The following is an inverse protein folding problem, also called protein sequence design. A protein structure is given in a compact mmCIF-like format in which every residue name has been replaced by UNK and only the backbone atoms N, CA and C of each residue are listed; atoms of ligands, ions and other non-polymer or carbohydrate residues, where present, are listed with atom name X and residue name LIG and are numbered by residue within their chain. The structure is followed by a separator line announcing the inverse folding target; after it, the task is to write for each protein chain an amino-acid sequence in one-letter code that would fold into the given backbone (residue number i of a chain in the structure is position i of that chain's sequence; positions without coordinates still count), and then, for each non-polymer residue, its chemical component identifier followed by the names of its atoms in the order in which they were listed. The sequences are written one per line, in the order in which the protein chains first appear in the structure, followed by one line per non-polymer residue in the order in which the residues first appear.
data_IF_736048051762
#
_entry.id   IF_736048051762
#
_cell.length_a   1.000
_cell.length_b   1.000
_cell.length_c   1.000
_cell.angle_alpha   90.00
_cell.angle_beta   90.00
_cell.angle_gamma   90.00
#
_symmetry.space_group_name_H-M   'P 1'
#
loop_
_entity.id
_entity.type
_entity.pdbx_description
1 polymer ?
#
# COMPACT_ATOMS: atom_id res chain seq x y z
N UNK A 1 7.36 9.87 -27.47
CA UNK A 1 7.86 10.54 -25.76
C UNK A 1 7.38 11.45 -25.10
N UNK A 2 7.00 12.51 -26.31
CA UNK A 2 6.26 13.64 -25.76
C UNK A 2 4.93 13.31 -25.66
N UNK A 3 4.22 12.33 -26.50
CA UNK A 3 2.57 12.06 -25.88
C UNK A 3 2.50 11.70 -24.16
N UNK A 4 3.42 10.87 -23.95
CA UNK A 4 4.23 10.03 -22.65
C UNK A 4 3.50 11.46 -21.16
N UNK A 5 4.81 12.05 -21.60
CA UNK A 5 5.16 13.59 -20.74
C UNK A 5 3.52 14.54 -20.56
N UNK A 6 2.62 14.59 -21.48
CA UNK A 6 1.89 15.48 -22.02
C UNK A 6 0.56 14.89 -21.13
N UNK A 7 0.39 13.53 -21.43
CA UNK A 7 -0.42 12.59 -20.64
C UNK A 7 0.02 12.53 -18.74
N UNK A 8 0.91 12.08 -18.75
CA UNK A 8 1.51 12.04 -17.39
C UNK A 8 1.51 13.30 -16.40
N UNK A 9 1.42 14.58 -17.16
CA UNK A 9 1.52 16.24 -16.56
C UNK A 9 0.66 15.91 -15.64
N UNK A 10 1.15 16.75 -14.62
CA UNK A 10 -0.14 16.78 -13.23
C UNK A 10 -0.93 15.19 -12.60
N UNK A 11 -0.40 14.19 -13.24
CA UNK A 11 -0.33 13.33 -12.48
C UNK A 11 0.95 12.22 -11.62
N UNK A 12 1.91 12.58 -12.21
CA UNK A 12 3.51 12.40 -10.85
C UNK A 12 3.64 12.95 -9.58
N UNK A 13 3.57 12.44 -8.58
CA UNK A 13 3.10 12.85 -7.61
C UNK A 13 4.90 12.05 -6.83
N UNK A 14 5.33 11.08 -7.28
CA UNK A 14 6.68 10.85 -6.58
C UNK A 14 8.29 11.36 -7.32
N UNK A 15 7.79 10.60 -8.53
CA UNK A 15 9.46 10.68 -9.45
C UNK A 15 9.63 11.87 -9.89
N UNK A 16 8.98 13.28 -9.58
CA UNK A 16 8.31 14.53 -9.97
C UNK A 16 9.87 14.67 -10.58
N UNK A 17 10.84 15.00 -9.66
CA UNK A 17 12.09 15.50 -10.21
C UNK A 17 12.69 15.10 -11.87
N UNK A 18 13.06 13.88 -11.82
CA UNK A 18 12.91 13.53 -12.96
C UNK A 18 11.68 13.55 -14.13
N UNK A 19 10.84 13.72 -13.36
CA UNK A 19 9.86 13.90 -14.63
C UNK A 19 9.89 15.50 -15.13
N UNK A 20 10.03 16.80 -14.29
CA UNK A 20 10.00 17.49 -14.45
C UNK A 20 11.53 18.27 -15.54
N UNK A 21 12.39 17.39 -15.42
CA UNK A 21 13.82 17.50 -16.52
C UNK A 21 13.18 16.93 -17.92
N UNK A 22 12.23 16.02 -18.02
CA UNK A 22 11.54 15.66 -19.11
C UNK A 22 10.37 16.73 -19.96
N UNK A 23 9.91 17.30 -18.63
CA UNK A 23 9.23 18.29 -19.18
C UNK A 23 9.65 19.79 -19.78
N UNK A 24 11.22 19.71 -19.28
CA UNK A 24 12.04 21.03 -19.66
C UNK A 24 12.57 20.57 -20.93
N UNK A 25 12.87 19.43 -21.24
CA UNK A 25 13.68 19.05 -22.74
C UNK A 25 12.43 19.07 -23.67
N UNK A 26 11.28 19.24 -23.32
CA UNK A 26 10.12 18.95 -24.46
C UNK A 26 10.12 20.66 -24.57
N UNK A 27 10.02 21.61 -23.92
CA UNK A 27 9.82 22.63 -23.39
C UNK A 27 7.94 22.69 -23.06
N UNK A 28 7.58 21.88 -22.20
CA UNK A 28 6.45 21.49 -21.72
C UNK A 28 6.35 22.42 -20.19
N UNK A 29 5.00 22.67 -19.86
CA UNK A 29 5.32 23.94 -18.88
C UNK A 29 4.93 22.67 -17.68
N UNK A 30 5.59 22.35 -16.51
CA UNK A 30 5.39 20.83 -15.63
C UNK A 30 4.01 21.83 -14.62
N UNK A 31 2.91 21.19 -14.61
CA UNK A 31 1.44 21.21 -14.00
C UNK A 31 2.04 19.73 -12.55
N UNK A 32 1.55 21.03 -11.34
CA UNK A 32 1.76 20.18 -10.42
C UNK A 32 0.68 19.23 -9.62
N UNK A 33 0.57 17.94 -9.60
CA UNK A 33 -0.33 16.61 -8.84
C UNK A 33 -0.95 17.39 -7.83
N UNK A 34 -2.05 16.90 -7.56
CA UNK A 34 -3.08 16.94 -6.10
C UNK A 34 -2.15 15.59 -5.21
N UNK A 35 -1.84 16.02 -4.33
CA UNK A 35 -1.38 14.73 -3.35
C UNK A 35 -2.25 14.22 -2.17
N UNK A 36 -3.80 14.84 -2.61
CA UNK A 36 -5.09 14.51 -1.45
C UNK A 36 -5.01 13.45 -2.69
N UNK A 37 -5.08 12.27 -2.30
CA UNK A 37 -5.99 10.66 -2.98
C UNK A 37 -7.09 10.34 -2.44
N UNK A 38 -8.10 10.56 -3.66
CA UNK A 38 -9.33 10.34 -3.23
C UNK A 38 -9.77 8.49 -3.43
N UNK A 39 -10.74 8.72 -2.78
CA UNK A 39 -11.22 7.21 -2.07
C UNK A 39 -11.57 6.71 -3.37
N UNK A 40 -10.88 5.23 -3.37
CA UNK A 40 -10.74 4.40 -4.06
C UNK A 40 -9.94 4.70 -5.96
N UNK A 41 -9.76 5.47 -5.49
CA UNK A 41 -7.90 6.12 -6.48
C UNK A 41 -7.34 4.92 -6.43
N UNK A 42 -7.02 4.45 -8.42
CA UNK A 42 -5.97 3.33 -8.26
C UNK A 42 -4.86 3.63 -8.38
N UNK A 43 -4.04 4.97 -8.13
CA UNK A 43 -3.17 5.11 -7.79
C UNK A 43 -2.23 4.53 -6.68
N UNK A 44 -3.04 4.54 -5.62
CA UNK A 44 -2.47 3.85 -4.21
C UNK A 44 -2.18 2.16 -4.82
N UNK A 45 -3.33 1.71 -5.30
CA UNK A 45 -2.84 0.17 -5.96
C UNK A 45 -1.40 0.12 -7.02
N UNK A 46 -1.20 1.26 -7.36
CA UNK A 46 0.12 1.11 -8.39
C UNK A 46 0.95 1.39 -7.33
N UNK A 47 0.75 2.13 -6.62
CA UNK A 47 2.30 2.61 -5.53
C UNK A 47 2.49 0.82 -4.77
N UNK A 48 1.37 0.33 -4.24
CA UNK A 48 1.57 -0.60 -3.69
C UNK A 48 2.35 -2.12 -4.69
N UNK A 49 1.88 -2.26 -6.37
CA UNK A 49 2.58 -3.23 -6.43
C UNK A 49 4.29 -2.86 -6.96
N UNK A 50 4.26 -1.22 -6.87
CA UNK A 50 5.84 -0.97 -7.15
C UNK A 50 7.05 -1.16 -5.77
N UNK A 51 6.25 -0.34 -5.06
CA UNK A 51 6.74 0.28 -4.01
C UNK A 51 6.51 -0.07 -2.62
N UNK A 52 5.13 -1.04 -2.54
CA UNK A 52 4.80 -1.44 -1.36
C UNK A 52 5.05 -3.11 -1.08
N UNK A 53 3.85 -3.08 0.04
CA UNK A 53 4.26 -4.68 0.30
C UNK A 53 2.47 -5.23 1.25
N UNK A 54 2.55 -6.40 0.71
CA UNK A 54 1.36 -6.94 1.32
C UNK A 54 1.74 -8.29 2.30
N UNK A 55 1.74 -7.73 3.69
CA UNK A 55 2.50 -9.15 4.72
C UNK A 55 1.66 -9.80 5.73
N UNK A 56 1.71 -11.21 5.82
CA UNK A 56 1.44 -11.43 6.95
C UNK A 56 2.30 -10.99 8.17
N UNK A 57 1.20 -10.40 9.41
CA UNK A 57 2.91 -10.15 10.42
C UNK A 57 1.86 -11.07 11.44
N UNK A 58 3.00 -12.11 11.73
CA UNK A 58 2.82 -13.49 12.80
C UNK A 58 2.36 -12.80 14.08
N UNK A 59 3.34 -12.07 14.34
CA UNK A 59 2.98 -11.54 15.73
C UNK A 59 2.03 -10.51 16.34
N UNK A 60 1.80 -10.03 15.02
CA UNK A 60 0.38 -8.92 14.96
C UNK A 60 -1.19 -10.00 15.12
N UNK A 61 -1.02 -11.22 14.66
CA UNK A 61 -2.16 -11.72 14.39
C UNK A 61 -2.62 -11.44 13.01
N UNK A 62 -2.31 -10.60 11.68
CA UNK A 62 -3.11 -9.40 11.14
C UNK A 62 -2.54 -9.27 9.43
N UNK A 63 -2.33 -9.43 9.04
CA UNK A 63 -2.41 -8.87 7.77
C UNK A 63 -2.25 -7.36 7.10
N UNK A 64 -0.74 -6.74 6.84
CA UNK A 64 -0.42 -5.49 6.68
C UNK A 64 -0.19 -5.03 5.40
N UNK A 65 -1.04 -3.59 4.99
CA UNK A 65 -0.07 -3.13 3.94
C UNK A 65 0.29 -2.00 4.00
N UNK A 66 1.70 -2.08 3.29
CA UNK A 66 3.06 -1.36 3.71
C UNK A 66 3.69 -0.31 2.79
N UNK A 67 3.33 0.49 2.78
CA UNK A 67 4.25 1.73 1.87
C UNK A 67 5.44 2.68 2.20
N UNK A 68 6.58 2.45 1.50
CA UNK A 68 7.39 3.19 2.16
C UNK A 68 8.49 3.92 1.04
N UNK A 69 8.47 5.17 1.12
CA UNK A 69 9.75 6.14 0.85
C UNK A 69 10.45 6.71 1.56
N UNK A 70 11.61 7.13 0.54
CA UNK A 70 12.99 7.81 0.98
C UNK A 70 11.42 9.42 1.55
N UNK A 71 12.09 9.88 2.42
CA UNK A 71 11.86 11.25 2.57
C UNK A 71 11.87 12.20 1.89
N UNK A 72 11.30 13.46 1.06
CA UNK A 72 11.25 14.47 0.58
C UNK A 72 10.43 15.36 0.13
N UNK A 73 10.37 16.60 -0.37
CA UNK A 73 8.94 17.26 -0.43
C UNK A 73 7.72 17.06 -0.87
N UNK A 74 8.16 15.80 -2.06
CA UNK A 74 6.80 15.54 -2.72
C UNK A 74 6.24 14.49 -1.87
N UNK A 75 7.17 13.04 -1.40
CA UNK A 75 6.53 12.26 0.09
C UNK A 75 5.94 12.79 0.59
N UNK A 76 6.40 14.17 1.79
CA UNK A 76 5.96 14.75 2.66
C UNK A 76 4.19 15.24 1.92
N UNK A 77 4.13 15.74 0.67
CA UNK A 77 3.02 16.15 0.58
C UNK A 77 1.97 14.83 0.31
N UNK A 78 2.41 13.73 0.40
CA UNK A 78 1.20 12.46 -0.06
C UNK A 78 0.39 12.34 0.99
N UNK A 79 -1.24 12.61 0.82
CA UNK A 79 -1.76 11.95 1.72
C UNK A 79 -2.89 10.97 0.98
N UNK A 80 -2.77 9.45 2.34
CA UNK A 80 -3.52 8.55 1.84
C UNK A 80 -4.60 8.74 2.78
N UNK A 81 -4.95 9.47 3.99
CA UNK A 81 -5.83 9.16 4.73
C UNK A 81 -7.19 8.81 4.53
N UNK A 82 -7.43 9.22 2.78
CA UNK A 82 -8.86 8.95 2.01
C UNK A 82 -9.00 7.97 1.11
N UNK A 83 -7.90 6.98 0.85
CA UNK A 83 -8.06 6.42 -0.26
C UNK A 83 -8.76 4.84 -0.10
N UNK A 84 -8.72 4.66 1.15
CA UNK A 84 -9.32 3.66 1.82
C UNK A 84 -10.20 3.80 2.52
N UNK A 85 -11.46 3.71 1.87
CA UNK A 85 -12.85 4.43 2.95
C UNK A 85 -12.92 3.42 4.10
N UNK A 86 -13.17 4.59 5.33
CA UNK A 86 -13.13 4.19 6.73
C UNK A 86 -11.85 3.67 7.30
N UNK A 87 -10.93 3.57 6.62
CA UNK A 87 -9.13 3.24 7.21
C UNK A 87 -8.55 4.06 6.83
N UNK A 88 -7.61 5.07 8.19
CA UNK A 88 -6.69 5.78 7.90
C UNK A 88 -4.80 4.79 8.38
N UNK A 89 -4.31 5.49 7.55
CA UNK A 89 -2.74 4.66 7.21
C UNK A 89 -2.40 5.22 8.66
N UNK A 90 -1.71 4.48 9.59
CA UNK A 90 -0.22 4.94 10.52
C UNK A 90 0.35 5.54 9.74
N UNK A 91 0.77 7.10 9.93
CA UNK A 91 2.06 7.60 9.25
C UNK A 91 3.35 7.46 10.36
N UNK A 92 4.43 7.54 9.82
CA UNK A 92 5.59 7.59 10.76
C UNK A 92 6.79 7.60 9.84
N UNK A 93 7.32 8.22 10.02
CA UNK A 93 8.95 8.92 10.05
C UNK A 93 9.95 8.15 10.72
N UNK A 94 11.08 7.64 10.20
CA UNK A 94 12.13 7.48 10.47
C UNK A 94 13.37 7.46 9.66
N UNK A 95 14.54 7.76 10.67
CA UNK A 95 15.41 8.06 10.62
C UNK A 95 16.15 6.00 10.13
N UNK A 96 16.96 6.40 8.98
CA UNK A 96 17.77 5.45 8.34
C UNK A 96 19.50 5.54 8.63
N UNK A 97 20.20 5.16 8.43
CA UNK A 97 21.40 5.53 8.68
C UNK A 97 22.17 6.62 7.63
N UNK A 98 21.56 6.79 5.99
CA UNK A 98 22.11 7.87 5.65
C UNK A 98 20.58 8.44 5.12
N UNK A 99 19.76 8.59 5.37
CA UNK A 99 18.22 9.35 5.08
C UNK A 99 17.11 8.74 6.07
N UNK A 100 16.12 9.97 5.99
CA UNK A 100 14.88 9.86 6.57
C UNK A 100 14.01 9.39 5.75
N UNK A 101 13.40 8.20 6.07
CA UNK A 101 11.88 7.63 5.69
C UNK A 101 10.87 8.02 5.97
N UNK A 102 9.63 7.68 5.12
CA UNK A 102 8.05 7.92 5.49
C UNK A 102 7.53 6.74 5.32
N UNK A 103 6.74 6.17 6.36
CA UNK A 103 6.17 5.04 5.87
C UNK A 103 4.66 5.33 6.23
N UNK A 104 3.59 4.60 5.37
CA UNK A 104 2.17 4.52 5.48
C UNK A 104 1.43 3.29 6.01
N UNK A 105 0.97 2.97 7.01
CA UNK A 105 1.31 1.25 7.23
C UNK A 105 -0.85 1.29 7.28
N UNK A 106 -0.80 0.23 6.77
CA UNK A 106 -2.84 0.30 6.97
C UNK A 106 -2.58 -1.58 7.86
N UNK A 107 -2.42 -1.50 9.39
CA UNK A 107 -2.06 -2.64 10.21
C UNK A 107 -2.88 -2.53 11.24
N UNK A 108 -4.42 -2.36 11.16
CA UNK A 108 -5.09 -3.42 12.23
C UNK A 108 -6.04 -4.08 11.75
N UNK A 109 -6.36 -4.87 12.95
CA UNK A 109 -7.11 -6.04 12.87
C UNK A 109 -8.43 -5.72 11.93
N UNK A 110 -9.19 -4.71 12.69
CA UNK A 110 -10.59 -4.15 11.63
C UNK A 110 -10.37 -3.51 10.76
N UNK A 111 -9.14 -2.80 10.24
CA UNK A 111 -9.11 -2.69 8.53
C UNK A 111 -8.82 -3.64 7.70
N UNK A 112 -8.71 -4.65 8.05
CA UNK A 112 -8.09 -6.04 7.01
C UNK A 112 -9.46 -5.98 6.21
N UNK A 113 -10.74 -5.84 6.50
CA UNK A 113 -11.85 -6.07 5.69
C UNK A 113 -11.85 -4.54 4.74
N UNK A 114 -11.39 -3.51 4.94
CA UNK A 114 -11.15 -1.95 4.39
C UNK A 114 -10.61 -2.33 3.08
N UNK A 115 -9.60 -2.97 3.10
CA UNK A 115 -8.43 -3.53 2.99
C UNK A 115 -8.44 -4.09 1.48
N UNK A 116 -8.92 -5.67 2.09
CA UNK A 116 -9.51 -6.33 1.19
C UNK A 116 -10.51 -5.80 -0.19
N UNK A 117 -12.03 -5.29 0.17
CA UNK A 117 -12.44 -3.81 -0.37
C UNK A 117 -11.83 -3.46 -1.19
N UNK A 118 -11.10 -2.99 -1.16
CA UNK A 118 -10.22 -1.48 -1.68
C UNK A 118 -9.52 -2.23 -2.82
N UNK A 119 -9.08 -3.64 -2.59
CA UNK A 119 -8.07 -4.03 -3.40
C UNK A 119 -8.87 -5.19 -4.24
N UNK A 120 -10.43 -5.35 -3.95
CA UNK A 120 -11.23 -6.43 -5.32
C UNK A 120 -11.66 -5.45 -6.16
N UNK A 121 -11.49 -4.10 -5.98
CA UNK A 121 -12.19 -2.66 -6.45
C UNK A 121 -10.69 -2.24 -7.59
N UNK A 122 -9.63 -2.11 -7.22
CA UNK A 122 -8.28 -1.78 -7.48
C UNK A 122 -7.17 -2.97 -7.59
N UNK A 123 -7.74 -4.18 -8.44
CA UNK A 123 -6.60 -4.98 -8.75
C UNK A 123 -5.40 -4.65 -8.44
N UNK A 124 -4.44 -5.21 -7.78
CA UNK A 124 -3.13 -5.67 -7.75
C UNK A 124 -2.56 -6.33 -9.05
N UNK A 125 -1.72 -5.91 -9.59
CA UNK A 125 -0.98 -6.48 -10.83
C UNK A 125 -0.20 -7.70 -10.33
N UNK A 126 0.23 -7.48 -9.34
CA UNK A 126 1.11 -8.64 -9.01
C UNK A 126 -0.07 -10.19 -8.06
N UNK A 127 0.13 -10.80 -8.86
CA UNK A 127 -0.81 -12.01 -8.30
C UNK A 127 0.16 -12.19 -6.75
N UNK A 128 0.43 -12.40 -6.82
CA UNK A 128 1.21 -13.07 -5.10
C UNK A 128 0.94 -12.19 -4.39
N UNK A 129 1.53 -10.24 -4.41
CA UNK A 129 0.55 -9.53 -3.07
C UNK A 129 -1.50 -9.37 -3.46
N UNK A 130 -1.65 -9.87 -4.37
CA UNK A 130 -3.34 -9.84 -5.04
C UNK A 130 -3.39 -11.12 -4.12
N UNK A 131 -3.01 -12.36 -4.00
CA UNK A 131 -3.45 -13.81 -3.65
C UNK A 131 -3.23 -13.30 -2.11
N UNK A 132 -2.08 -12.55 -1.51
CA UNK A 132 -2.37 -11.97 0.08
C UNK A 132 -3.12 -11.60 0.41
N UNK A 133 -3.90 -10.44 -0.42
CA UNK A 133 -5.06 -9.78 -0.10
C UNK A 133 -6.51 -10.78 0.10
N UNK A 134 -6.60 -11.38 -1.32
CA UNK A 134 -7.44 -11.95 -1.13
C UNK A 134 -8.00 -13.40 -0.09
N UNK A 135 -6.55 -13.58 0.63
CA UNK A 135 -6.62 -14.47 2.12
C UNK A 135 -7.28 -13.53 3.02
N UNK A 136 -7.67 -12.22 3.21
CA UNK A 136 -7.69 -11.76 4.21
C UNK A 136 -9.30 -12.14 4.77
N UNK A 137 -10.60 -12.12 4.03
CA UNK A 137 -11.89 -12.95 4.62
C UNK A 137 -11.36 -13.98 5.54
N UNK A 138 -10.68 -15.43 4.68
CA UNK A 138 -10.64 -16.33 5.24
C UNK A 138 -10.00 -16.24 6.63
N UNK A 139 -9.02 -15.71 6.47
CA UNK A 139 -7.41 -15.18 7.77
C UNK A 139 -8.56 -14.33 9.12
N UNK A 140 -9.74 -13.90 8.87
CA UNK A 140 -10.59 -13.25 10.06
C UNK A 140 -11.16 -14.41 10.98
N UNK A 141 -12.10 -15.27 9.85
CA UNK A 141 -12.41 -15.98 10.40
C UNK A 141 -11.82 -17.64 11.21
N UNK A 142 -10.41 -17.68 10.97
CA UNK A 142 -9.20 -18.68 10.97
C UNK A 142 -8.55 -17.78 12.10
N UNK A 143 -8.49 -16.75 12.59
CA UNK A 143 -7.56 -16.09 13.19
C UNK A 143 -7.03 -16.27 14.55
N UNK A 144 -8.77 -16.24 14.70
CA UNK A 144 -8.61 -16.70 16.50
C UNK A 144 -7.91 -17.77 17.40
N UNK A 145 -8.20 -18.88 16.35
CA UNK A 145 -7.85 -20.57 16.14
C UNK A 145 -5.98 -20.49 17.03
N UNK A 146 -5.18 -19.38 16.75
CA UNK A 146 -4.04 -19.29 16.92
C UNK A 146 -4.04 -19.02 18.72
N UNK A 147 -5.12 -19.09 19.32
CA UNK A 147 -5.17 -19.08 20.93
C UNK A 147 -5.18 -20.85 21.60
N UNK A 148 -6.41 -21.13 20.24
CA UNK A 148 -6.43 -22.73 20.85
C UNK A 148 -5.20 -23.41 20.95
N UNK A 149 -5.61 -25.14 21.80
CA UNK A 149 -4.38 -26.00 21.88
C UNK A 149 -3.61 -26.30 20.65
N UNK A 150 -1.96 -26.20 20.66
CA UNK A 150 -1.46 -27.28 19.62
C UNK A 150 -1.87 -27.95 18.97
N UNK A 151 -2.50 -29.14 19.60
CA UNK A 151 -2.99 -30.57 18.73
C UNK A 151 -4.46 -30.49 18.87
N UNK A 152 -5.01 -28.78 19.01
CA UNK A 152 -6.10 -29.40 18.34
C UNK A 152 -6.77 -28.91 16.81
N UNK A 153 -7.72 -29.47 16.08
CA UNK A 153 -8.05 -29.19 14.24
C UNK A 153 -7.74 -28.01 14.58
N UNK A 154 -8.73 -26.77 15.44
CA UNK A 154 -9.03 -25.37 14.84
C UNK A 154 -6.97 -25.09 14.98
N UNK A 155 -6.33 -25.54 15.73
CA UNK A 155 -4.89 -24.96 15.62
C UNK A 155 -4.07 -25.41 14.54
N UNK A 156 -4.59 -26.68 14.08
CA UNK A 156 -4.47 -27.30 12.55
C UNK A 156 -4.25 -25.94 11.47
N UNK A 157 -6.00 -25.89 11.54
CA UNK A 157 -6.37 -24.88 10.66
C UNK A 157 -5.30 -23.81 10.49
N UNK A 158 -5.53 -22.99 11.66
CA UNK A 158 -4.66 -21.82 11.31
C UNK A 158 -3.33 -22.70 11.12
N UNK A 159 -2.25 -23.53 11.64
CA UNK A 159 -0.95 -23.29 11.26
C UNK A 159 -0.78 -23.76 9.80
N UNK A 160 -1.68 -24.19 8.85
CA UNK A 160 -1.81 -24.56 7.77
C UNK A 160 -1.72 -23.65 6.96
N UNK A 161 -2.70 -22.86 7.24
CA UNK A 161 -3.26 -20.94 6.40
C UNK A 161 -1.52 -20.57 6.49
N UNK A 162 -0.81 -20.81 7.73
CA UNK A 162 0.55 -19.69 8.04
C UNK A 162 1.47 -20.55 7.15
N UNK A 163 1.72 -21.66 6.86
CA UNK A 163 2.26 -22.39 6.27
C UNK A 163 2.52 -22.74 4.97
N UNK A 164 1.47 -22.07 4.11
CA UNK A 164 0.74 -22.00 2.74
C UNK A 164 1.04 -20.39 2.04
#
# INVERSE_FOLDING_TARGET
MEYLIVNLNGLIRIKVYNFKKGCDCLGIEFKEANYNILPNDPYFAGLIDTDGSIVFNYSGNRIECNLEFKLNEYTSKLNLDNVIPHYKPAISIRNKQNYKSISFKFQTVNGMVFLYQYFMINRLFSDMKFYRISQILRFIEIRKYNKYPFNSEEFLIYSEFLLN
#
